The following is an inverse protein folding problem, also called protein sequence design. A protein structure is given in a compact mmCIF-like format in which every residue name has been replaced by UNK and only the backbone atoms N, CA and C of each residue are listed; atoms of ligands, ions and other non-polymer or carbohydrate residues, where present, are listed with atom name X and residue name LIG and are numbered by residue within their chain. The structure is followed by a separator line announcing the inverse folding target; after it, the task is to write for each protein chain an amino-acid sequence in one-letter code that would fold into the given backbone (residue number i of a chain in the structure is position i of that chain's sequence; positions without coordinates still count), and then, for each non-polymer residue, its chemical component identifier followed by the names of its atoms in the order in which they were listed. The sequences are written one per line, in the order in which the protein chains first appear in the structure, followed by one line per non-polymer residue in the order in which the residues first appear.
data_IF_742837996776
#
_entry.id   IF_742837996776
#
_cell.length_a   1.000
_cell.length_b   1.000
_cell.length_c   1.000
_cell.angle_alpha   90.00
_cell.angle_beta   90.00
_cell.angle_gamma   90.00
#
_symmetry.space_group_name_H-M   'P 1'
#
loop_
_entity.id
_entity.type
_entity.pdbx_description
1 polymer ?
#
# COMPACT_ATOMS: atom_id res chain seq x y z
N UNK A 1 -15.77 -3.80 -12.50
CA UNK A 1 -14.70 -4.90 -12.66
C UNK A 1 -13.90 -5.10 -11.25
N UNK A 2 -13.69 -6.46 -10.91
CA UNK A 2 -12.96 -6.92 -9.83
C UNK A 2 -11.52 -7.02 -10.34
N UNK A 3 -10.64 -5.35 -9.57
CA UNK A 3 -9.31 -5.72 -10.15
C UNK A 3 -8.18 -6.41 -10.36
N UNK A 4 -8.99 -7.72 -9.73
CA UNK A 4 -7.60 -9.16 -9.36
C UNK A 4 -7.44 -9.69 -10.56
N UNK A 5 -8.68 -9.98 -11.16
CA UNK A 5 -8.59 -10.92 -12.32
C UNK A 5 -8.35 -9.69 -13.96
N UNK A 6 -8.25 -8.69 -13.95
CA UNK A 6 -8.39 -8.01 -15.18
C UNK A 6 -6.89 -7.77 -15.75
N UNK A 7 -5.72 -7.67 -15.05
CA UNK A 7 -4.48 -7.44 -15.09
C UNK A 7 -3.72 -8.57 -15.36
N UNK A 8 -2.88 -9.46 -16.62
CA UNK A 8 -2.29 -10.32 -16.52
C UNK A 8 -1.34 -9.97 -15.75
N UNK A 9 -0.98 -8.83 -15.48
CA UNK A 9 0.05 -7.95 -14.75
C UNK A 9 0.42 -8.81 -13.19
N UNK A 10 -1.04 -9.06 -12.70
CA UNK A 10 -0.77 -9.62 -11.33
C UNK A 10 -0.32 -11.27 -11.07
N UNK A 11 -0.84 -11.72 -11.75
CA UNK A 11 -0.11 -13.47 -12.45
C UNK A 11 1.16 -12.98 -12.51
N UNK A 12 2.13 -12.09 -12.97
CA UNK A 12 3.72 -12.19 -12.66
C UNK A 12 3.96 -11.71 -11.14
N UNK A 13 3.47 -10.93 -10.81
CA UNK A 13 3.76 -10.64 -9.21
C UNK A 13 3.70 -12.35 -8.09
N UNK A 14 2.62 -12.84 -8.36
CA UNK A 14 2.63 -14.24 -7.46
C UNK A 14 3.87 -15.08 -7.84
N UNK A 15 4.66 -15.16 -9.32
CA UNK A 15 5.03 -16.18 -9.80
C UNK A 15 6.96 -15.47 -9.02
N UNK A 16 6.56 -13.73 -9.13
CA UNK A 16 8.25 -13.91 -9.15
C UNK A 16 8.16 -13.81 -7.28
N UNK A 17 6.99 -13.11 -6.45
CA UNK A 17 6.77 -13.37 -5.37
C UNK A 17 7.08 -14.82 -4.41
N UNK A 18 6.72 -15.85 -4.99
CA UNK A 18 7.02 -17.25 -5.20
C UNK A 18 8.37 -17.56 -4.77
N UNK A 19 8.86 -17.30 -6.31
CA UNK A 19 10.52 -17.52 -6.45
C UNK A 19 11.00 -16.95 -5.63
N UNK A 20 11.10 -15.42 -5.31
CA UNK A 20 12.15 -14.96 -4.28
C UNK A 20 11.71 -15.28 -2.97
N UNK A 21 10.47 -16.01 -2.90
CA UNK A 21 10.05 -17.00 -1.32
C UNK A 21 10.79 -18.16 -0.83
N UNK A 22 10.92 -18.59 -1.99
CA UNK A 22 11.62 -20.07 -2.58
C UNK A 22 13.30 -20.34 -2.13
N UNK A 23 13.46 -19.27 -2.96
CA UNK A 23 14.89 -19.19 -3.24
C UNK A 23 15.76 -17.70 -2.33
N UNK A 24 15.08 -17.57 -1.45
CA UNK A 24 15.53 -16.01 -0.65
C UNK A 24 17.10 -16.14 0.05
N UNK A 25 17.64 -17.26 0.20
CA UNK A 25 19.16 -17.92 0.48
C UNK A 25 19.62 -18.05 -0.10
N UNK A 26 19.73 -18.18 -1.57
CA UNK A 26 20.50 -18.24 -2.51
C UNK A 26 20.93 -16.82 -3.54
N UNK A 27 20.28 -16.31 -3.07
CA UNK A 27 19.96 -14.35 -4.02
C UNK A 27 21.25 -14.20 -2.94
N UNK A 28 22.44 -13.46 -3.84
CA UNK A 28 23.46 -13.32 -3.08
C UNK A 28 23.53 -11.46 -2.87
N UNK A 29 22.58 -11.27 -2.66
CA UNK A 29 22.06 -9.72 -2.63
C UNK A 29 22.39 -8.80 -1.41
N UNK A 30 23.17 -8.46 -0.69
CA UNK A 30 23.25 -7.56 0.38
C UNK A 30 21.98 -6.64 1.02
N UNK A 31 21.53 -6.37 2.28
CA UNK A 31 20.48 -6.04 2.62
C UNK A 31 20.29 -4.30 2.58
N UNK A 32 21.70 -3.97 2.66
CA UNK A 32 21.80 -2.43 1.87
C UNK A 32 21.60 -2.15 0.28
N UNK A 33 21.87 -3.43 -0.61
CA UNK A 33 21.52 -3.04 -1.90
C UNK A 33 20.22 -3.16 -2.06
N UNK A 34 19.78 -3.91 -1.27
CA UNK A 34 18.17 -4.11 -1.72
C UNK A 34 17.52 -3.07 -1.38
N UNK A 35 17.77 -2.18 -0.35
CA UNK A 35 17.23 -0.71 -0.08
C UNK A 35 17.41 0.19 -1.07
N UNK A 36 18.65 0.43 -1.33
CA UNK A 36 19.11 0.76 -2.81
C UNK A 36 18.58 0.76 -4.01
N UNK A 37 18.66 -0.82 -4.52
CA UNK A 37 17.78 -0.94 -5.42
C UNK A 37 15.90 -0.50 -5.46
N UNK A 38 15.37 -0.52 -3.85
CA UNK A 38 14.13 -0.17 -3.72
C UNK A 38 14.26 1.44 -4.14
N UNK A 39 14.94 2.32 -3.34
CA UNK A 39 14.89 3.34 -3.22
C UNK A 39 15.18 4.52 -4.61
N UNK A 40 16.43 3.38 -5.10
CA UNK A 40 16.61 4.24 -6.41
C UNK A 40 15.80 3.79 -7.80
N UNK A 41 15.18 2.82 -7.90
CA UNK A 41 13.90 2.13 -8.57
C UNK A 41 12.62 3.45 -8.05
N UNK A 42 12.44 3.51 -7.14
CA UNK A 42 11.16 4.75 -6.68
C UNK A 42 11.90 5.96 -7.06
N UNK A 43 12.88 6.53 -6.78
CA UNK A 43 13.00 7.76 -7.20
C UNK A 43 13.55 7.94 -8.98
N UNK A 44 14.25 6.93 -9.43
CA UNK A 44 13.75 6.93 -10.65
C UNK A 44 12.20 7.37 -11.68
N UNK A 45 11.57 6.62 -10.94
CA UNK A 45 10.54 6.33 -10.93
C UNK A 45 9.63 7.70 -11.09
N UNK A 46 9.64 8.03 -9.77
CA UNK A 46 9.61 9.42 -9.34
C UNK A 46 9.72 11.12 -10.62
N UNK A 47 11.06 10.79 -10.89
CA UNK A 47 12.04 11.61 -11.68
C UNK A 47 11.85 11.96 -12.92
N UNK A 48 11.36 10.25 -13.66
CA UNK A 48 10.71 10.63 -15.12
C UNK A 48 9.60 10.75 -15.27
N UNK A 49 8.57 10.65 -13.96
CA UNK A 49 7.19 10.64 -13.98
C UNK A 49 6.70 12.44 -14.06
N UNK A 50 7.65 13.00 -13.30
CA UNK A 50 7.43 14.18 -13.18
C UNK A 50 8.34 14.74 -14.26
N UNK A 51 9.38 14.39 -14.56
CA UNK A 51 9.96 14.72 -16.40
C UNK A 51 9.03 15.03 -17.63
N UNK A 52 8.28 13.78 -17.46
CA UNK A 52 7.09 13.57 -18.78
C UNK A 52 6.17 14.65 -18.24
N UNK A 53 5.59 14.60 -16.81
CA UNK A 53 4.52 15.16 -16.79
C UNK A 53 4.77 16.64 -16.93
N UNK A 54 6.25 17.66 -17.00
CA UNK A 54 6.02 18.84 -16.74
C UNK A 54 6.17 18.92 -18.53
N UNK A 55 7.12 18.10 -19.00
CA UNK A 55 7.34 18.26 -20.80
C UNK A 55 5.76 17.91 -21.51
N UNK A 56 4.94 17.42 -21.52
CA UNK A 56 3.37 17.18 -22.13
C UNK A 56 2.92 17.97 -21.50
N UNK A 57 2.96 18.59 -20.17
CA UNK A 57 2.16 19.84 -19.91
C UNK A 57 0.51 18.86 -18.82
N UNK A 58 0.63 17.64 -18.97
CA UNK A 58 -0.16 17.20 -18.53
C UNK A 58 0.36 15.46 -17.87
N UNK A 59 -1.20 15.34 -16.72
CA UNK A 59 -0.25 14.09 -15.66
C UNK A 59 -0.42 12.87 -16.38
N UNK A 60 0.88 12.14 -17.02
CA UNK A 60 1.38 11.31 -16.91
C UNK A 60 1.67 9.97 -15.91
N UNK A 61 0.76 8.72 -15.86
CA UNK A 61 1.13 8.09 -15.13
C UNK A 61 1.69 6.45 -15.55
N UNK A 62 1.58 6.60 -16.65
CA UNK A 62 2.46 4.71 -17.43
C UNK A 62 3.83 4.20 -16.55
N UNK A 63 4.45 5.24 -16.39
CA UNK A 63 5.44 5.00 -15.54
C UNK A 63 5.20 4.04 -14.01
N UNK A 64 4.08 4.71 -13.42
CA UNK A 64 3.58 4.19 -12.27
C UNK A 64 3.07 3.05 -11.80
N UNK A 65 2.54 2.78 -13.01
CA UNK A 65 1.83 1.00 -13.36
C UNK A 65 2.44 -0.08 -13.05
N UNK A 66 1.85 -0.88 -12.40
CA UNK A 66 2.33 -2.31 -12.19
C UNK A 66 3.05 -2.99 -12.98
N UNK A 67 2.90 -2.53 -14.30
CA UNK A 67 3.69 -3.54 -15.62
C UNK A 67 4.87 -2.75 -15.94
N UNK A 68 5.60 -1.43 -15.11
CA UNK A 68 6.78 -0.75 -15.46
C UNK A 68 7.87 -1.41 -14.56
N UNK A 69 8.30 -2.43 -15.23
CA UNK A 69 10.09 -3.27 -14.71
C UNK A 69 10.31 -2.43 -13.87
N UNK A 70 10.87 -1.01 -13.86
CA UNK A 70 11.13 -0.33 -12.18
C UNK A 70 10.09 -0.53 -11.59
N UNK A 71 8.58 -0.35 -11.19
CA UNK A 71 7.81 -1.02 -10.13
C UNK A 71 7.80 -2.49 -9.79
N UNK A 72 8.54 -3.46 -10.76
CA UNK A 72 8.44 -4.92 -10.66
C UNK A 72 9.65 -5.22 -9.55
N UNK A 73 11.00 -4.10 -9.91
CA UNK A 73 12.01 -4.39 -9.08
C UNK A 73 11.75 -4.06 -8.25
N UNK A 74 11.53 -2.57 -8.00
CA UNK A 74 11.34 -2.20 -6.74
C UNK A 74 10.60 -2.85 -6.03
N UNK A 75 9.24 -3.46 -6.22
CA UNK A 75 8.76 -4.52 -5.39
C UNK A 75 9.21 -5.78 -4.90
N UNK A 76 10.16 -6.14 -5.89
CA UNK A 76 10.66 -7.24 -5.62
C UNK A 76 11.61 -7.33 -4.59
N UNK A 77 12.55 -6.04 -4.44
CA UNK A 77 13.42 -5.51 -3.93
C UNK A 77 12.95 -5.43 -2.42
N UNK A 78 11.71 -4.33 -2.31
CA UNK A 78 11.06 -4.76 -1.17
C UNK A 78 10.95 -5.84 -0.32
N UNK A 79 10.32 -6.58 -1.00
CA UNK A 79 9.78 -8.07 -0.85
C UNK A 79 10.71 -8.72 -0.06
N UNK A 80 11.72 -8.81 -0.97
CA UNK A 80 12.88 -10.17 -0.63
C UNK A 80 13.47 -9.02 0.65
N UNK A 81 13.48 -7.75 1.06
CA UNK A 81 13.97 -7.40 2.32
C UNK A 81 13.15 -7.75 3.47
N UNK A 82 12.23 -7.77 3.45
CA UNK A 82 10.73 -7.42 4.30
C UNK A 82 11.26 -9.26 5.21
N UNK A 83 11.26 -10.38 3.83
CA UNK A 83 11.51 -11.70 3.87
C UNK A 83 12.34 -11.49 4.72
N UNK A 84 13.96 -11.06 4.65
CA UNK A 84 14.71 -11.08 5.77
C UNK A 84 14.91 -10.60 6.98
N UNK A 85 13.87 -9.05 6.51
CA UNK A 85 14.01 -9.04 8.04
C UNK A 85 12.90 -9.78 9.19
N UNK A 86 11.97 -10.23 8.58
CA UNK A 86 11.28 -11.47 9.47
C UNK A 86 11.63 -12.28 10.00
N UNK A 87 13.04 -13.01 9.35
CA UNK A 87 14.10 -14.13 10.08
C UNK A 87 14.58 -13.57 11.41
N UNK A 88 14.97 -12.51 11.33
CA UNK A 88 15.56 -11.92 12.22
C UNK A 88 14.04 -11.83 13.38
N UNK A 89 13.86 -12.61 14.39
CA UNK A 89 12.56 -12.81 15.02
C UNK A 89 12.90 -11.48 15.78
N UNK A 90 12.22 -10.44 14.81
CA UNK A 90 11.48 -8.91 15.99
C UNK A 90 10.77 -9.31 16.78
N UNK A 91 10.98 -9.63 17.73
CA UNK A 91 10.24 -9.90 19.13
C UNK A 91 9.60 -8.39 19.27
N UNK A 92 8.49 -8.21 18.81
CA UNK A 92 7.81 -6.54 19.01
C UNK A 92 7.23 -6.96 20.86
N UNK A 93 8.05 -5.55 21.24
CA UNK A 93 7.49 -4.85 22.72
C UNK A 93 6.06 -5.75 23.17
N UNK A 94 5.75 -5.90 24.40
CA UNK A 94 4.40 -6.44 24.62
C UNK A 94 3.12 -4.90 24.41
N UNK A 95 3.91 -3.44 24.22
CA UNK A 95 3.01 -2.77 23.82
C UNK A 95 2.78 -2.65 22.15
N UNK A 96 3.96 -2.79 21.46
CA UNK A 96 3.75 -2.91 20.31
C UNK A 96 3.21 -3.75 19.42
N UNK A 97 3.01 -5.14 20.47
CA UNK A 97 2.26 -6.02 19.70
C UNK A 97 0.48 -6.13 20.46
N UNK A 98 0.45 -5.30 21.28
CA UNK A 98 -1.08 -4.73 21.51
C UNK A 98 -1.57 -4.01 20.17
N UNK A 99 -0.71 -3.32 20.23
CA UNK A 99 -1.01 -2.03 19.00
C UNK A 99 -1.62 -2.58 17.34
N UNK A 100 -0.35 -3.65 17.12
CA UNK A 100 -0.23 -4.25 15.70
C UNK A 100 -1.30 -5.27 15.89
N UNK A 101 -1.89 -6.12 16.94
CA UNK A 101 -3.20 -6.95 16.66
C UNK A 101 -4.31 -5.96 16.93
N UNK A 102 -4.56 -4.73 17.79
CA UNK A 102 -5.69 -4.18 17.50
C UNK A 102 -5.87 -3.41 16.03
N UNK A 103 -4.59 -3.06 15.42
CA UNK A 103 -4.86 -2.34 13.99
C UNK A 103 -5.07 -3.26 13.05
N UNK A 104 -4.41 -4.96 12.96
CA UNK A 104 -4.72 -5.63 12.47
C UNK A 104 -6.32 -6.10 12.52
N UNK A 105 -6.82 -6.54 13.63
CA UNK A 105 -8.47 -6.43 13.84
C UNK A 105 -9.08 -5.36 13.12
N UNK A 106 -8.36 -3.78 13.16
CA UNK A 106 -9.82 -3.24 12.47
C UNK A 106 -8.89 -2.83 11.08
N UNK A 107 -7.79 -2.96 10.53
CA UNK A 107 -7.94 -2.72 8.86
C UNK A 107 -8.67 -3.73 8.18
N UNK A 108 -9.29 -4.57 8.32
CA UNK A 108 -10.47 -5.31 7.61
C UNK A 108 -11.83 -4.31 7.29
N UNK A 109 -12.16 -3.81 8.96
CA UNK A 109 -13.29 -3.47 9.03
C UNK A 109 -12.71 -1.97 8.15
N UNK A 110 -11.86 -1.38 8.47
CA UNK A 110 -11.73 0.24 7.81
C UNK A 110 -11.54 -0.59 5.94
N UNK A 111 -10.91 -1.21 5.57
CA UNK A 111 -11.25 -1.45 4.24
C UNK A 111 -12.16 -1.76 3.34
N UNK A 112 -13.21 -2.43 4.75
CA UNK A 112 -14.48 -2.43 3.78
C UNK A 112 -15.48 -0.99 4.07
N UNK A 113 -15.50 -0.09 4.81
CA UNK A 113 -16.19 0.83 5.35
C UNK A 113 -15.54 2.28 4.24
N UNK A 114 -14.00 2.14 4.41
CA UNK A 114 -13.66 3.33 3.96
C UNK A 114 -14.29 3.68 2.19
N UNK A 115 -14.60 2.34 1.37
CA UNK A 115 -14.84 2.72 0.53
C UNK A 115 -16.14 3.51 0.14
N UNK A 116 -17.00 3.55 1.25
CA UNK A 116 -18.44 3.54 1.04
C UNK A 116 -18.41 5.47 1.56
N UNK A 117 -17.42 5.61 3.01
CA UNK A 117 -17.22 6.92 2.82
C UNK A 117 -16.52 8.09 1.45
N UNK A 118 -15.34 7.30 0.97
CA UNK A 118 -15.32 7.71 -0.26
C UNK A 118 -16.51 8.06 -1.68
N UNK A 119 -17.07 7.05 -1.55
CA UNK A 119 -18.08 7.40 -2.67
C UNK A 119 -19.04 8.34 -2.05
N UNK A 120 -19.41 8.42 -1.03
CA UNK A 120 -20.46 9.74 -0.10
C UNK A 120 -19.70 10.98 -0.17
N UNK A 121 -18.17 10.99 0.00
CA UNK A 121 -17.74 12.25 -0.26
C UNK A 121 -17.51 12.82 -2.11
N UNK A 122 -17.39 11.96 -2.78
CA UNK A 122 -17.29 11.83 -4.24
C UNK A 122 -18.61 12.50 -4.96
N UNK A 123 -19.81 12.11 -4.13
CA UNK A 123 -21.04 12.43 -4.50
C UNK A 123 -21.94 13.35 -3.75
N UNK A 124 -21.23 14.11 -2.94
CA UNK A 124 -21.48 14.83 -2.01
C UNK A 124 -21.00 16.14 -1.86
N UNK A 125 -19.29 15.76 -2.18
CA UNK A 125 -18.37 17.22 -2.45
C UNK A 125 -17.83 17.29 -3.50
N UNK A 126 -18.50 18.77 -4.08
CA UNK A 126 -17.81 19.53 -5.11
C UNK A 126 -16.25 19.66 -5.07
N UNK A 127 -15.11 18.98 -5.54
CA UNK A 127 -13.63 19.04 -5.53
C UNK A 127 -13.53 20.07 -5.04
N UNK A 128 -13.33 20.47 -3.88
CA UNK A 128 -12.49 22.02 -3.55
C UNK A 128 -11.76 22.14 -4.21
N UNK A 129 -11.74 23.99 -4.11
CA UNK A 129 -10.64 24.54 -4.89
C UNK A 129 -9.42 24.93 -3.70
N UNK A 130 -9.38 23.27 -3.06
CA UNK A 130 -8.07 23.06 -2.18
C UNK A 130 -7.21 22.39 -3.09
N UNK A 131 -5.68 23.46 -2.64
CA UNK A 131 -4.80 22.53 -3.34
C UNK A 131 -4.61 21.03 -2.84
N UNK A 132 -4.52 19.99 -3.84
CA UNK A 132 -4.51 18.83 -4.39
C UNK A 132 -3.76 18.45 -3.01
N UNK A 133 -2.37 19.06 -3.20
CA UNK A 133 -1.46 18.73 -1.73
C UNK A 133 -1.68 18.70 -0.37
N UNK A 134 -3.24 19.66 -0.33
CA UNK A 134 -3.60 19.55 1.34
C UNK A 134 -5.00 19.02 1.50
N UNK A 135 -5.43 18.77 0.58
CA UNK A 135 -6.86 18.30 -0.01
C UNK A 135 -6.95 16.59 0.24
N UNK A 136 -5.53 16.10 -0.57
CA UNK A 136 -5.59 14.52 -0.53
C UNK A 136 -5.11 14.14 1.31
N UNK A 137 -4.13 14.73 1.57
CA UNK A 137 -4.06 13.96 2.85
C UNK A 137 -4.97 14.20 3.95
N UNK A 138 -4.98 15.73 3.98
CA UNK A 138 -6.60 15.44 5.12
C UNK A 138 -7.92 14.82 4.61
N UNK A 139 -7.95 14.19 3.27
CA UNK A 139 -9.58 13.52 3.04
C UNK A 139 -8.84 12.03 3.68
N UNK A 140 -7.62 11.43 3.16
CA UNK A 140 -6.84 10.59 3.65
C UNK A 140 -6.99 10.47 5.01
N UNK A 141 -6.63 11.13 5.83
CA UNK A 141 -6.54 10.93 7.34
C UNK A 141 -8.03 11.08 8.28
N UNK A 142 -8.86 12.04 7.36
CA UNK A 142 -10.33 11.86 7.36
C UNK A 142 -10.95 10.48 7.39
N UNK A 143 -11.10 10.41 6.66
CA UNK A 143 -11.75 9.08 6.10
C UNK A 143 -10.69 8.16 7.08
N UNK A 144 -9.82 7.59 7.21
CA UNK A 144 -8.69 6.32 7.89
C UNK A 144 -9.30 6.82 9.61
N UNK A 145 -9.53 7.95 10.04
CA UNK A 145 -10.02 8.07 11.22
C UNK A 145 -11.24 7.38 11.47
N UNK A 146 -12.41 8.24 10.75
CA UNK A 146 -13.95 8.22 11.11
C UNK A 146 -13.84 6.69 10.84
N UNK A 147 -13.43 5.81 9.47
CA UNK A 147 -13.68 4.43 9.36
C UNK A 147 -12.78 3.48 10.65
N UNK A 148 -11.82 3.81 11.34
CA UNK A 148 -11.78 3.22 12.27
C UNK A 148 -12.55 3.49 13.67
N UNK A 149 -13.06 4.62 13.78
CA UNK A 149 -14.04 4.79 15.06
C UNK A 149 -14.87 4.08 14.72
N UNK A 150 -15.72 3.72 13.24
CA UNK A 150 -16.78 3.30 13.44
C UNK A 150 -16.64 1.93 13.45
N UNK A 151 -15.31 0.93 13.11
CA UNK A 151 -14.99 -0.09 13.15
C UNK A 151 -14.67 -0.63 15.09
N UNK A 152 -14.04 0.64 15.49
CA UNK A 152 -13.73 0.29 16.80
C UNK A 152 -15.46 0.15 17.63
N UNK A 153 -16.36 1.53 17.39
CA UNK A 153 -17.40 1.17 17.90
C UNK A 153 -18.45 -0.07 17.39
N UNK A 154 -18.49 -0.54 16.33
CA UNK A 154 -18.90 -1.84 15.91
C UNK A 154 -18.74 -3.34 16.77
N UNK A 155 -17.02 -3.10 16.80
CA UNK A 155 -16.23 -4.03 17.70
C UNK A 155 -16.96 -3.86 19.41
N UNK A 156 -17.54 -2.82 19.95
CA UNK A 156 -17.42 -2.43 20.92
C UNK A 156 -19.06 -3.35 21.58
N UNK A 157 -19.97 -3.72 20.24
CA UNK A 157 -21.37 -3.80 20.71
C UNK A 157 -21.06 -5.31 19.64
N UNK A 158 -21.92 -6.26 20.82
CA UNK A 158 -22.31 -7.87 20.67
C UNK A 158 -22.46 -8.35 19.60
N UNK A 159 -23.26 -7.43 18.42
CA UNK A 159 -23.09 -7.98 16.82
C UNK A 159 -22.03 -7.63 15.80
N UNK A 160 -20.99 -7.03 16.09
CA UNK A 160 -20.02 -7.11 15.10
C UNK A 160 -18.74 -7.59 15.41
N UNK A 161 -18.76 -8.53 16.50
CA UNK A 161 -17.79 -9.37 17.06
C UNK A 161 -17.85 -11.05 16.27
N UNK A 162 -18.88 -10.84 16.00
CA UNK A 162 -19.18 -11.91 15.06
C UNK A 162 -18.81 -12.28 13.33
N UNK A 163 -18.45 -10.23 12.99
CA UNK A 163 -18.27 -10.31 11.55
C UNK A 163 -16.95 -10.11 10.94
N UNK A 164 -15.82 -9.43 12.59
CA UNK A 164 -15.02 -9.31 11.98
C UNK A 164 -14.19 -9.93 13.14
#
# INVERSE_FOLDING_TARGET
DLPLIGDRVYSYYFFIGYYIYKYKKHIPINQKNLIITFLGSMAITAFLTASISYSIGDHYEEILEYGNPLIILASAAFFLFVLRLAKYKITPSIKTKKIIDLLSGCSFGIYLIHIIFLDIYKNHMQAADLSAWIAIPMLTITIAIISFVCVWLLRHFKLGRKIT
#
